data_IF_973228977388
#
_entry.id   IF_973228977388
#
_cell.length_a   1.000
_cell.length_b   1.000
_cell.length_c   1.000
_cell.angle_alpha   90.00
_cell.angle_beta   90.00
_cell.angle_gamma   90.00
#
_symmetry.space_group_name_H-M   'P 1'
#
loop_
_entity.id
_entity.type
_entity.pdbx_description
1 polymer ?
#
# COMPACT_ATOMS: atom_id res chain seq x y z
N UNK A 1 -30.19 -14.42 4.68
CA UNK A 1 -29.87 -14.73 3.50
C UNK A 1 -28.86 -12.73 3.60
N UNK A 2 -29.23 -11.75 4.44
CA UNK A 2 -28.22 -10.62 4.73
C UNK A 2 -26.76 -11.10 4.78
N UNK A 3 -27.02 -11.78 6.20
CA UNK A 3 -25.62 -12.24 6.80
C UNK A 3 -24.51 -13.42 6.04
N UNK A 4 -25.32 -14.08 5.12
CA UNK A 4 -24.50 -15.11 4.70
C UNK A 4 -23.87 -14.32 3.64
N UNK A 5 -24.38 -13.00 2.66
CA UNK A 5 -23.77 -12.62 1.97
C UNK A 5 -23.12 -10.68 2.57
N UNK A 6 -22.49 -10.83 4.08
CA UNK A 6 -21.88 -10.12 4.74
C UNK A 6 -22.40 -8.68 4.24
N UNK A 7 -24.04 -8.66 3.64
CA UNK A 7 -24.46 -6.73 3.65
C UNK A 7 -24.32 -6.48 4.66
N UNK A 8 -24.47 -6.81 6.22
CA UNK A 8 -24.19 -5.85 6.92
C UNK A 8 -22.58 -5.59 7.28
N UNK A 9 -22.11 -5.86 6.55
CA UNK A 9 -20.23 -5.12 6.72
C UNK A 9 -20.44 -3.35 5.88
N UNK A 10 -21.29 -3.69 4.77
CA UNK A 10 -21.27 -2.41 4.22
C UNK A 10 -21.85 -1.42 5.08
N UNK A 11 -22.54 -1.58 6.22
CA UNK A 11 -22.88 -0.39 7.55
C UNK A 11 -22.14 0.12 7.73
N UNK A 12 -20.98 -0.43 7.93
CA UNK A 12 -19.61 0.29 8.69
C UNK A 12 -19.09 1.36 7.74
N UNK A 13 -19.23 1.31 6.41
CA UNK A 13 -19.45 2.98 5.49
C UNK A 13 -20.21 3.84 5.64
N UNK A 14 -21.12 3.74 6.58
CA UNK A 14 -21.73 4.90 7.39
C UNK A 14 -20.53 5.64 8.51
N UNK A 15 -19.81 5.69 9.04
CA UNK A 15 -18.22 5.62 9.67
C UNK A 15 -17.49 6.48 8.71
N UNK A 16 -17.42 7.82 8.83
CA UNK A 16 -16.72 9.01 7.99
C UNK A 16 -15.72 8.66 8.14
N UNK A 17 -15.31 8.46 8.80
CA UNK A 17 -13.62 8.19 8.93
C UNK A 17 -13.34 6.73 8.60
N UNK A 18 -14.25 5.58 8.62
CA UNK A 18 -13.89 3.98 8.14
C UNK A 18 -14.02 4.49 6.64
N UNK A 19 -14.85 4.91 6.21
CA UNK A 19 -15.08 5.45 4.69
C UNK A 19 -13.90 6.08 3.79
N UNK A 20 -13.42 6.76 4.71
CA UNK A 20 -12.16 7.71 4.06
C UNK A 20 -11.12 6.62 4.19
N UNK A 21 -10.87 5.86 5.03
CA UNK A 21 -9.74 5.11 5.04
C UNK A 21 -10.37 3.54 4.39
N UNK A 22 -11.13 3.09 3.98
CA UNK A 22 -11.94 2.15 2.68
C UNK A 22 -11.78 2.73 1.47
N UNK A 23 -11.99 4.11 1.16
CA UNK A 23 -11.84 4.94 -0.17
C UNK A 23 -10.03 5.06 -0.29
N UNK A 24 -9.38 5.14 0.58
CA UNK A 24 -7.70 5.75 0.39
C UNK A 24 -7.61 4.17 0.31
N UNK A 25 -7.77 3.20 0.93
CA UNK A 25 -7.32 1.87 0.78
C UNK A 25 -7.42 1.07 -1.30
N UNK A 26 -8.82 1.66 -1.66
CA UNK A 26 -8.87 1.24 -2.72
C UNK A 26 -7.61 1.75 -3.49
N UNK A 27 -7.94 3.63 -3.72
CA UNK A 27 -6.76 4.31 -4.14
C UNK A 27 -4.99 3.69 -4.30
N UNK A 28 -4.55 3.74 -2.74
CA UNK A 28 -3.22 3.03 -2.69
C UNK A 28 -3.13 1.39 -2.92
N UNK A 29 -3.81 1.20 -3.69
CA UNK A 29 -3.74 -0.22 -3.89
C UNK A 29 -3.68 0.01 -6.03
N UNK A 30 -3.46 1.51 -5.80
CA UNK A 30 -3.13 1.63 -7.76
C UNK A 30 -1.86 1.87 -7.42
N UNK A 31 -1.14 2.48 -6.95
CA UNK A 31 0.44 2.61 -7.17
C UNK A 31 0.86 1.16 -6.45
N UNK A 32 0.05 -0.04 -5.39
CA UNK A 32 0.46 -1.33 -5.63
C UNK A 32 0.75 -1.91 -6.50
N UNK A 33 -0.28 -1.52 -7.48
CA UNK A 33 -0.31 -2.73 -8.90
C UNK A 33 0.61 -2.50 -9.55
N UNK A 34 1.18 -1.08 -9.57
CA UNK A 34 2.38 -0.61 -10.23
C UNK A 34 3.56 -1.23 -10.28
N UNK A 35 3.97 -1.99 -9.06
CA UNK A 35 5.03 -2.36 -8.06
C UNK A 35 5.30 -4.14 -8.64
N UNK A 36 4.03 -4.32 -8.40
CA UNK A 36 3.70 -5.84 -8.68
C UNK A 36 3.72 -5.91 -9.71
N UNK A 37 3.34 -5.01 -10.72
CA UNK A 37 3.39 -5.68 -12.66
C UNK A 37 4.69 -5.31 -13.09
N UNK A 38 5.06 -4.67 -12.42
CA UNK A 38 6.03 -3.81 -13.12
C UNK A 38 7.55 -3.51 -12.81
N UNK A 39 7.87 -3.67 -11.81
CA UNK A 39 8.98 -3.61 -10.84
C UNK A 39 9.89 -4.90 -11.30
N UNK A 40 9.46 -6.11 -11.20
CA UNK A 40 10.72 -7.10 -12.15
C UNK A 40 11.57 -6.56 -13.13
N UNK A 41 10.16 -5.80 -14.42
CA UNK A 41 10.72 -6.05 -15.65
C UNK A 41 11.76 -4.26 -15.52
N UNK A 42 11.09 -3.21 -14.70
CA UNK A 42 12.02 -1.85 -14.70
C UNK A 42 13.47 -2.70 -14.14
N UNK A 43 13.34 -3.44 -12.74
CA UNK A 43 14.78 -3.45 -12.50
C UNK A 43 15.71 -4.16 -13.49
N UNK A 44 14.99 -5.36 -14.10
CA UNK A 44 16.21 -5.94 -15.23
C UNK A 44 16.66 -5.41 -15.99
N UNK A 45 15.33 -3.99 -16.91
CA UNK A 45 15.99 -3.19 -17.75
C UNK A 45 17.08 -2.39 -17.42
N UNK A 46 17.25 -1.90 -16.10
CA UNK A 46 18.33 -0.83 -15.86
C UNK A 46 19.49 -2.10 -15.42
N UNK A 47 19.37 -3.22 -15.86
CA UNK A 47 20.43 -3.75 -15.59
C UNK A 47 20.87 -4.24 -14.45
N UNK A 48 19.80 -4.39 -13.95
CA UNK A 48 20.18 -5.45 -11.89
C UNK A 48 20.10 -6.97 -12.43
N UNK A 49 21.25 -7.38 -12.05
CA UNK A 49 21.40 -8.67 -12.44
C UNK A 49 20.78 -9.68 -11.12
N UNK A 50 19.57 -10.68 -11.25
CA UNK A 50 18.93 -11.56 -10.70
C UNK A 50 18.07 -10.76 -9.81
N UNK A 51 17.71 -9.91 -10.48
CA UNK A 51 16.24 -8.49 -10.12
C UNK A 51 15.22 -9.45 -8.75
N UNK A 52 14.78 -10.55 -9.69
CA UNK A 52 13.67 -11.59 -9.14
C UNK A 52 14.05 -11.85 -7.51
N UNK A 53 15.65 -12.51 -7.26
CA UNK A 53 15.98 -12.92 -6.24
C UNK A 53 15.81 -11.67 -5.09
N UNK A 54 16.36 -10.62 -5.80
CA UNK A 54 16.52 -9.27 -4.60
C UNK A 54 15.60 -8.75 -4.48
N UNK A 55 14.25 -9.00 -5.45
CA UNK A 55 12.76 -8.75 -5.12
C UNK A 55 12.75 -9.22 -3.20
N UNK A 56 13.19 -10.25 -3.20
CA UNK A 56 12.69 -11.04 -1.83
C UNK A 56 13.29 -10.24 -1.19
N UNK A 57 14.26 -9.49 -1.01
CA UNK A 57 14.77 -8.56 0.96
C UNK A 57 13.26 -7.59 1.20
N UNK A 58 12.15 -7.81 -0.13
CA UNK A 58 10.90 -6.52 0.33
C UNK A 58 10.30 -7.91 1.65
N UNK A 59 10.05 -9.15 0.97
CA UNK A 59 9.52 -10.04 1.61
C UNK A 59 10.49 -10.03 3.41
N UNK A 60 11.70 -10.03 3.22
CA UNK A 60 12.47 -9.89 4.20
C UNK A 60 12.12 -8.68 5.69
N UNK A 61 12.11 -8.21 4.89
CA UNK A 61 11.64 -6.65 5.64
C UNK A 61 10.41 -6.63 5.69
N UNK A 62 9.42 -6.94 5.21
CA UNK A 62 7.71 -7.36 5.38
C UNK A 62 7.70 -8.06 6.71
N UNK A 63 8.75 -9.40 6.97
CA UNK A 63 8.86 -10.16 8.23
C UNK A 63 9.46 -9.62 9.53
N UNK A 64 10.33 -8.62 9.16
CA UNK A 64 10.72 -7.92 10.01
C UNK A 64 9.91 -6.88 10.81
N UNK A 65 9.25 -5.99 9.79
CA UNK A 65 8.63 -4.75 10.22
C UNK A 65 7.44 -5.16 11.01
N UNK A 66 6.79 -6.48 10.72
CA UNK A 66 5.55 -7.39 11.24
C UNK A 66 5.81 -7.83 12.91
N UNK A 67 6.99 -8.20 13.05
CA UNK A 67 7.51 -8.21 14.39
C UNK A 67 7.87 -7.25 15.20
N UNK A 68 8.19 -6.23 14.60
CA UNK A 68 8.24 -4.65 14.98
C UNK A 68 7.04 -3.90 15.23
N UNK A 69 6.04 -4.36 14.55
CA UNK A 69 4.68 -3.82 14.60
C UNK A 69 4.14 -3.62 15.80
N UNK A 70 4.03 -4.28 16.78
CA UNK A 70 3.42 -3.99 18.14
C UNK A 70 4.11 -2.94 18.93
N UNK A 71 5.44 -2.56 19.00
CA UNK A 71 5.90 -1.16 19.12
C UNK A 71 5.98 -0.05 18.47
N UNK A 72 5.51 0.03 17.24
CA UNK A 72 5.27 1.18 16.09
C UNK A 72 3.90 1.54 16.66
N UNK A 73 2.88 0.18 16.55
CA UNK A 73 1.51 0.56 16.52
C UNK A 73 1.36 1.21 18.50
N UNK A 74 1.97 0.64 19.20
CA UNK A 74 1.57 1.46 20.70
C UNK A 74 2.29 2.88 20.50
N UNK A 75 3.18 2.87 19.77
CA UNK A 75 3.91 4.70 20.17
C UNK A 75 3.12 5.40 18.73
N UNK A 76 2.76 4.86 17.83
CA UNK A 76 1.93 5.96 16.65
C UNK A 76 0.44 5.96 16.68
N UNK A 77 -0.05 4.70 16.88
CA UNK A 77 -1.54 4.62 16.73
C UNK A 77 -1.67 4.60 15.33
N UNK A 78 -3.21 3.90 15.17
CA UNK A 78 -3.57 3.93 13.64
C UNK A 78 -3.39 4.53 12.72
N UNK A 79 -3.61 6.43 12.85
CA UNK A 79 -3.53 6.86 11.93
C UNK A 79 -2.23 7.10 11.62
N UNK A 80 -1.59 7.18 12.39
CA UNK A 80 0.05 7.44 12.12
C UNK A 80 0.78 6.52 11.23
N UNK A 81 0.30 4.82 11.67
CA UNK A 81 0.93 3.74 11.03
C UNK A 81 0.21 3.81 9.35
N UNK A 82 -0.74 4.31 9.21
CA UNK A 82 -1.56 4.27 7.76
C UNK A 82 -0.93 5.38 7.04
N UNK A 83 -0.52 6.55 7.58
CA UNK A 83 0.21 7.73 7.09
C UNK A 83 1.39 7.20 6.43
N UNK A 84 2.36 6.61 7.37
CA UNK A 84 3.75 6.50 7.53
C UNK A 84 4.01 5.23 6.27
N UNK A 85 2.86 4.45 6.18
CA UNK A 85 2.59 3.37 5.28
C UNK A 85 2.65 4.23 3.66
N UNK A 86 1.62 5.11 3.86
CA UNK A 86 1.49 5.63 2.50
C UNK A 86 2.98 6.53 1.95
N UNK A 87 3.46 7.37 3.04
CA UNK A 87 4.35 8.02 2.45
C UNK A 87 5.84 7.15 2.19
N UNK A 88 6.02 5.82 2.68
CA UNK A 88 6.82 5.13 2.50
C UNK A 88 6.53 4.64 0.93
N UNK A 89 5.37 4.48 0.22
CA UNK A 89 4.93 4.60 -1.33
C UNK A 89 5.68 5.24 -1.94
N UNK A 90 5.32 6.86 -1.49
CA UNK A 90 6.01 7.55 -2.24
C UNK A 90 7.20 7.83 -2.20
N UNK A 91 8.07 7.75 -1.48
CA UNK A 91 9.26 7.67 -1.08
C UNK A 91 10.04 6.57 -2.22
N UNK A 92 9.55 5.39 -2.11
CA UNK A 92 9.83 3.77 -2.75
C UNK A 92 9.69 4.47 -4.06
N UNK A 93 9.06 5.11 -4.67
CA UNK A 93 8.52 5.25 -6.17
C UNK A 93 9.68 6.70 -6.51
N UNK A 94 9.45 7.31 -5.73
CA UNK A 94 10.70 8.10 -6.12
C UNK A 94 12.39 7.72 -6.08
N UNK A 95 12.54 7.13 -4.98
CA UNK A 95 14.11 6.12 -5.27
C UNK A 95 13.93 5.52 -6.35
N UNK A 96 12.98 4.77 -6.98
CA UNK A 96 12.74 3.94 -8.23
C UNK A 96 12.64 4.97 -9.53
N UNK A 97 12.37 6.08 -9.37
CA UNK A 97 12.36 7.19 -10.26
C UNK A 97 13.67 7.61 -10.58
N UNK A 98 14.53 7.46 -9.58
CA UNK A 98 15.78 8.04 -9.58
C UNK A 98 17.10 7.32 -9.13
N UNK A 99 16.94 5.77 -9.22
CA UNK A 99 17.87 4.62 -8.73
C UNK A 99 17.97 4.37 -10.33
N UNK A 100 19.49 3.74 -10.24
CA UNK A 100 19.90 2.93 -11.46
C UNK A 100 21.41 2.60 -11.18
N UNK A 101 21.30 1.34 -11.84
CA UNK A 101 22.27 0.19 -11.63
C UNK A 101 24.03 0.68 -11.09
N UNK A 102 24.42 1.84 -10.96
CA UNK A 102 25.36 2.18 -10.64
C UNK A 102 25.58 3.02 -9.43
N UNK A 103 25.68 4.33 -9.36
CA UNK A 103 25.76 5.34 -8.24
C UNK A 103 24.26 5.28 -7.43
N UNK A 104 23.21 5.30 -8.17
CA UNK A 104 22.26 4.98 -7.65
C UNK A 104 21.73 3.65 -6.85
N UNK A 105 22.32 2.36 -7.20
CA UNK A 105 21.86 1.18 -6.67
C UNK A 105 21.23 1.10 -5.37
N UNK A 106 22.38 1.71 -4.26
CA UNK A 106 21.23 2.17 -3.25
C UNK A 106 19.74 2.36 -3.15
N UNK A 107 19.70 2.81 -4.14
CA UNK A 107 18.37 3.53 -4.12
C UNK A 107 16.90 2.49 -4.61
N UNK A 108 17.78 1.74 -5.12
CA UNK A 108 16.80 0.64 -6.21
C UNK A 108 17.16 -0.48 -4.90
N UNK A 109 17.75 -0.57 -3.94
CA UNK A 109 17.71 -1.45 -2.43
C UNK A 109 17.32 -1.14 -1.29
N UNK A 110 16.66 0.04 -1.09
CA UNK A 110 16.30 0.75 -0.23
C UNK A 110 14.48 1.05 -1.12
N UNK A 111 14.67 1.11 -1.98
CA UNK A 111 13.12 1.03 -2.68
C UNK A 111 12.33 -0.25 -2.59
N UNK A 112 13.15 -1.49 -2.81
CA UNK A 112 12.78 -2.70 -2.65
C UNK A 112 12.21 -3.13 -1.04
N UNK A 113 13.03 -3.02 -0.03
CA UNK A 113 12.96 -2.84 1.63
C UNK A 113 11.77 -2.04 1.99
N UNK A 114 11.65 -1.03 1.54
CA UNK A 114 10.53 0.20 1.60
C UNK A 114 9.46 -0.63 1.57
N UNK A 115 9.21 -2.17 1.04
CA UNK A 115 7.96 -2.72 1.08
C UNK A 115 7.42 -3.57 2.03
N UNK A 116 8.15 -3.54 2.98
CA UNK A 116 7.47 -4.11 4.40
C UNK A 116 7.05 -2.88 5.29
N UNK A 117 7.70 -1.44 5.30
CA UNK A 117 6.94 -0.62 5.40
C UNK A 117 5.18 -0.02 5.63
N UNK A 118 5.39 0.04 3.66
CA UNK A 118 4.62 0.32 2.93
C UNK A 118 3.21 -0.70 3.29
N UNK A 119 3.99 -2.02 3.27
CA UNK A 119 2.45 -3.02 3.47
C UNK A 119 1.95 -3.49 4.93
N UNK A 120 2.94 -3.52 5.28
CA UNK A 120 2.83 -3.37 7.36
C UNK A 120 2.33 -2.73 7.89
N UNK A 121 2.60 -1.54 8.04
CA UNK A 121 1.86 -0.29 8.32
C UNK A 121 1.03 0.48 7.80
N UNK A 122 0.62 -0.04 6.28
CA UNK A 122 -0.61 -0.06 5.38
C UNK A 122 -1.87 -0.83 6.07
N UNK A 123 -1.60 -2.01 5.33
CA UNK A 123 -2.81 -3.40 5.71
C UNK A 123 -2.72 -3.83 6.34
N UNK A 124 -1.97 -4.33 7.35
CA UNK A 124 -1.97 -5.30 8.27
C UNK A 124 -2.48 -3.77 9.69
N UNK A 125 -2.32 -2.55 9.38
CA UNK A 125 -3.01 -1.80 10.37
C UNK A 125 -4.19 -1.31 10.21
N UNK A 126 -4.51 -1.38 8.66
CA UNK A 126 -5.61 -1.21 7.83
C UNK A 126 -6.58 -2.81 8.19
N UNK A 127 -6.47 -3.79 8.30
CA UNK A 127 -7.06 -5.00 8.84
C UNK A 127 -7.28 -4.86 10.52
N UNK A 128 -6.02 -4.54 11.32
CA UNK A 128 -6.18 -4.25 12.58
C UNK A 128 -7.60 -3.01 13.02
N UNK A 129 -7.91 -1.89 12.24
CA UNK A 129 -8.51 -0.98 12.15
C UNK A 129 -10.16 -1.33 11.52
N UNK A 130 -10.04 -1.97 10.74
CA UNK A 130 -11.19 -2.65 10.12
C UNK A 130 -12.01 -3.59 11.17
N UNK A 131 -11.05 -4.64 11.84
CA UNK A 131 -11.78 -5.27 13.35
C UNK A 131 -12.70 -4.81 13.98
N UNK A 132 -11.60 -3.48 14.67
CA UNK A 132 -11.91 -2.94 15.70
C UNK A 132 -13.66 -2.10 15.54
N UNK A 133 -13.38 -1.68 14.21
CA UNK A 133 -14.63 -0.97 13.69
C UNK A 133 -16.01 -1.71 13.18
N UNK A 134 -15.56 -2.86 12.79
CA UNK A 134 -16.72 -4.18 12.73
C UNK A 134 -17.54 -4.64 13.55
N UNK A 135 -16.41 -4.63 14.81
CA UNK A 135 -16.79 -5.44 16.03
C UNK A 135 -16.81 -6.77 15.34
N UNK A 136 -17.59 -7.95 16.65
CA UNK A 136 -17.30 -9.17 16.57
C UNK A 136 -18.14 -9.86 15.43
N UNK A 137 -19.67 -9.13 15.27
CA UNK A 137 -20.65 -10.14 14.63
C UNK A 137 -20.23 -10.11 12.79
N UNK A 138 -20.03 -9.06 12.52
CA UNK A 138 -19.42 -9.07 11.18
C UNK A 138 -17.97 -9.04 10.74
N UNK A 139 -16.99 -9.18 11.79
CA UNK A 139 -15.72 -9.16 11.77
C UNK A 139 -14.91 -9.65 10.08
N UNK A 140 -15.38 -10.93 10.10
CA UNK A 140 -15.38 -11.56 8.75
C UNK A 140 -15.67 -11.04 7.55
N UNK A 141 -17.06 -10.42 7.43
CA UNK A 141 -17.49 -9.77 6.30
C UNK A 141 -16.83 -8.58 6.21
N UNK A 142 -16.26 -7.75 7.13
CA UNK A 142 -15.80 -6.36 6.84
C UNK A 142 -14.46 -6.91 6.22
N UNK A 143 -13.71 -7.80 6.87
CA UNK A 143 -11.99 -8.00 6.24
C UNK A 143 -12.53 -8.61 4.90
N UNK A 144 -13.38 -9.16 4.14
CA UNK A 144 -13.72 -9.63 2.76
C UNK A 144 -14.23 -8.16 2.31
N UNK A 145 -14.76 -7.69 2.91
CA UNK A 145 -15.57 -6.14 1.91
C UNK A 145 -14.22 -5.63 1.37
N UNK A 146 -13.13 -5.49 2.87
CA UNK A 146 -11.93 -4.89 2.61
C UNK A 146 -10.55 -5.14 1.64
N UNK A 147 -10.89 -6.70 1.08
CA UNK A 147 -10.20 -6.93 0.80
C UNK A 147 -10.77 -7.31 -0.79
N UNK A 148 -11.86 -7.78 -1.32
CA UNK A 148 -12.45 -7.18 -2.09
C UNK A 148 -11.99 -6.19 -2.89
N UNK A 149 -12.49 -5.25 -2.24
CA UNK A 149 -11.91 -3.41 -2.59
C UNK A 149 -10.94 -3.00 -3.00
N UNK A 150 -9.93 -3.79 -1.73
CA UNK A 150 -8.57 -3.48 -2.44
C UNK A 150 -7.86 -4.18 -3.66
N UNK A 151 -7.86 -5.57 -2.53
CA UNK A 151 -7.16 -6.78 -4.17
C UNK A 151 -8.06 -7.14 -5.02
N UNK A 152 -9.48 -6.82 -5.01
CA UNK A 152 -10.35 -7.04 -6.38
C UNK A 152 -10.40 -5.76 -6.78
N UNK A 153 -11.02 -4.69 -6.74
CA UNK A 153 -11.76 -3.29 -7.72
C UNK A 153 -10.03 -2.14 -7.49
N UNK A 154 -9.37 -2.03 -6.56
CA UNK A 154 -7.87 -1.55 -6.27
C UNK A 154 -7.43 -2.15 -7.17
N UNK A 155 -6.48 -3.05 -7.27
CA UNK A 155 -5.77 -3.76 -7.74
C UNK A 155 -6.18 -4.04 -9.23
N UNK A 156 -7.65 -4.18 -9.76
CA UNK A 156 -7.63 -4.65 -11.28
C UNK A 156 -7.70 -2.96 -12.13
N UNK A 157 -8.04 -1.99 -11.28
CA UNK A 157 -7.76 -0.83 -11.70
C UNK A 157 -6.24 -0.02 -11.95
N UNK A 158 -5.55 -0.49 -10.94
CA UNK A 158 -4.15 -0.38 -11.09
C UNK A 158 -3.46 -0.69 -11.99
N UNK A 159 -3.40 -2.38 -12.09
CA UNK A 159 -2.65 -3.21 -13.45
C UNK A 159 -3.34 -2.24 -14.69
N UNK A 160 -4.28 -2.48 -14.84
CA UNK A 160 -4.97 -1.46 -16.38
C UNK A 160 -4.31 -0.21 -16.61
N UNK A 161 -4.36 0.51 -15.42
CA UNK A 161 -3.49 2.00 -15.61
C UNK A 161 -2.17 1.52 -15.53
N UNK A 162 -1.47 0.73 -14.72
CA UNK A 162 0.00 0.37 -15.10
C UNK A 162 0.10 0.21 -16.96
N UNK A 163 -0.33 -0.71 -16.77
CA UNK A 163 -0.30 -1.42 -18.38
C UNK A 163 -0.49 -0.37 -19.16
N UNK A 164 -1.56 0.61 -19.33
CA UNK A 164 -1.29 2.05 -19.99
C UNK A 164 -0.39 2.83 -19.99
N UNK A 165 0.01 3.02 -18.90
CA UNK A 165 1.00 3.80 -18.79
C UNK A 165 2.51 3.72 -19.14
N UNK A 166 3.09 2.26 -19.12
CA UNK A 166 3.84 2.03 -19.24
C UNK A 166 4.35 1.59 -20.55
N UNK A 167 3.39 1.05 -21.41
CA UNK A 167 3.10 1.17 -23.05
C UNK A 167 3.06 2.76 -23.75
N UNK A 168 2.24 3.99 -22.63
CA UNK A 168 2.74 5.30 -23.60
C UNK A 168 3.82 6.06 -23.04
N UNK A 169 4.96 4.91 -22.37
CA UNK A 169 6.57 5.41 -22.24
C UNK A 169 7.34 4.62 -23.05
N UNK A 170 6.86 3.74 -23.70
CA UNK A 170 7.85 2.73 -24.45
C UNK A 170 8.22 3.85 -25.14
N UNK A 171 9.90 3.32 -25.35
CA UNK A 171 11.08 4.12 -26.54
C UNK A 171 10.94 3.53 -27.02
N UNK A 172 11.53 4.01 -28.40
CA UNK A 172 11.85 3.57 -30.04
C UNK A 172 12.86 2.44 -29.94
N UNK A 173 13.66 2.39 -29.03
CA UNK A 173 14.62 1.27 -28.95
C UNK A 173 13.91 0.47 -28.03
N UNK A 174 12.87 0.33 -27.72
CA UNK A 174 12.15 -1.02 -26.70
C UNK A 174 12.50 -0.99 -25.31
N UNK A 175 13.26 0.30 -24.84
CA UNK A 175 13.52 0.47 -23.64
C UNK A 175 12.46 1.47 -22.71
N UNK A 176 11.99 1.60 -21.72
CA UNK A 176 11.15 2.40 -20.93
C UNK A 176 11.67 3.59 -20.22
N UNK A 177 10.68 5.11 -20.47
CA UNK A 177 11.00 5.81 -19.65
C UNK A 177 10.40 5.49 -18.42
N UNK A 178 11.26 4.89 -17.76
CA UNK A 178 10.93 4.61 -16.08
C UNK A 178 10.97 5.41 -15.38
N UNK A 179 11.92 6.53 -15.12
CA UNK A 179 11.75 7.97 -14.83
C UNK A 179 10.36 8.53 -14.71
N UNK A 180 9.62 8.54 -15.87
CA UNK A 180 8.48 9.09 -15.57
C UNK A 180 7.62 8.34 -15.06
N UNK A 181 7.47 6.94 -15.63
CA UNK A 181 6.68 6.13 -15.13
C UNK A 181 6.33 6.18 -13.83
N UNK A 182 7.53 5.75 -13.30
CA UNK A 182 7.19 5.44 -11.56
C UNK A 182 7.23 7.10 -10.78
N UNK A 183 7.41 8.04 -11.58
CA UNK A 183 6.71 9.49 -10.80
C UNK A 183 5.43 9.66 -10.82
N UNK A 184 5.00 9.10 -11.61
CA UNK A 184 3.20 8.85 -11.81
C UNK A 184 2.58 8.28 -10.23
N UNK A 185 2.96 7.05 -9.90
CA UNK A 185 2.51 6.68 -9.08
C UNK A 185 2.82 6.83 -7.65
N UNK A 186 4.13 7.50 -7.54
CA UNK A 186 4.73 8.36 -6.35
C UNK A 186 3.68 9.77 -6.17
N UNK A 187 2.95 10.72 -7.49
CA UNK A 187 2.76 11.43 -7.46
C UNK A 187 1.16 11.42 -6.71
N UNK A 188 0.79 10.63 -7.77
CA UNK A 188 -0.78 9.79 -7.10
C UNK A 188 -0.65 9.55 -5.68
N UNK A 189 0.05 8.56 -5.03
CA UNK A 189 -0.11 7.82 -3.71
C UNK A 189 0.59 9.55 -2.58
N UNK A 190 0.83 10.44 -3.14
CA UNK A 190 1.18 11.68 -2.15
C UNK A 190 -0.01 12.54 -2.48
N UNK A 191 -0.70 12.47 -3.36
CA UNK A 191 -1.94 13.11 -3.57
C UNK A 191 -2.75 12.53 -2.17
N UNK A 192 -2.99 10.64 -2.20
CA UNK A 192 -3.85 10.23 -1.42
C UNK A 192 -3.21 10.45 -0.18
N UNK A 193 -1.80 10.58 0.60
CA UNK A 193 -1.35 10.83 1.73
C UNK A 193 -2.06 12.08 2.13
N UNK A 194 -2.09 13.17 1.22
CA UNK A 194 -2.48 14.50 1.68
C UNK A 194 -4.16 14.61 1.83
N UNK A 195 -4.63 13.81 0.67
CA UNK A 195 -6.54 13.69 0.96
C UNK A 195 -6.74 13.00 2.11
N UNK A 196 -5.69 12.18 2.80
CA UNK A 196 -5.74 11.04 3.86
C UNK A 196 -5.88 11.96 5.34
N UNK A 197 -4.40 12.37 5.45
CA UNK A 197 -3.99 13.96 6.02
C UNK A 197 -5.19 14.58 6.65
N UNK A 198 -6.02 15.06 5.56
CA UNK A 198 -7.22 16.44 6.16
C UNK A 198 -8.43 15.51 6.49
N UNK A 199 -8.87 14.40 6.10
CA UNK A 199 -10.24 13.63 5.88
C UNK A 199 -10.27 12.88 6.88
N UNK A 200 -8.84 12.06 7.31
CA UNK A 200 -8.82 11.41 8.37
C UNK A 200 -8.71 11.55 9.71
N UNK A 201 -9.87 11.34 10.64
CA UNK A 201 -9.37 12.33 11.67
C UNK A 201 -9.04 10.87 12.97
N UNK A 202 -8.27 11.20 13.92
CA UNK A 202 -8.45 10.54 15.36
C UNK A 202 -9.21 9.82 15.39
N UNK A 203 -9.50 8.71 15.76
CA UNK A 203 -10.67 8.15 16.64
C UNK A 203 -10.41 8.47 18.15
N UNK A 204 -11.21 8.83 19.06
CA UNK A 204 -10.92 9.47 20.27
C UNK A 204 -10.70 7.60 20.89
N UNK A 205 -9.42 7.44 21.56
CA UNK A 205 -8.43 6.51 21.82
C UNK A 205 -10.04 6.03 22.75
N UNK A 206 -10.39 4.73 22.06
CA UNK A 206 -11.20 3.42 23.03
C UNK A 206 -9.65 3.18 23.99
N UNK A 207 -9.84 3.45 25.06
CA UNK A 207 -8.93 2.74 26.09
C UNK A 207 -9.38 1.33 25.54
N UNK A 208 -7.94 0.65 25.08
CA UNK A 208 -8.29 -0.72 25.40
C UNK A 208 -8.20 -1.65 26.71
N UNK A 209 -8.48 -1.78 27.09
CA UNK A 209 -9.08 -2.18 28.44
C UNK A 209 -8.25 -3.79 28.25
N UNK A 210 -7.01 -4.09 29.03
CA UNK A 210 -6.14 -5.48 28.46
C UNK A 210 -7.21 -6.14 29.75
N UNK A 211 -8.00 -6.90 29.32
CA UNK A 211 -8.50 -7.96 30.38
C UNK A 211 -7.32 -8.89 29.80
N UNK A 212 -6.99 -9.58 31.02
CA UNK A 212 -5.87 -10.37 31.06
C UNK A 212 -6.68 -11.84 31.45
#
# INVERSE_FOLDING_TARGET
>A
MSEVLGLDAIKILKDKNYLVFFVASILICIPLAFYYGQANLYLNEVGMVGAAGKMTLGQVAETVFLFLMPFFFVRFGIKQMLLIGMIAWVLRYLLFAYGDNGGGLWMLYTGIILHGICYDFFFVTGQIYTDQKAGPHVRSSAQGLITLATYGLGMYIGFYMAGVIVDKYLLPDGTHNWKAIWLIPSAFAAGISLLFVLLFKNDKKTAVTAEA
#
